data_IF_997770349092
#
_entry.id   IF_997770349092
#
_cell.length_a   1.000
_cell.length_b   1.000
_cell.length_c   1.000
_cell.angle_alpha   90.00
_cell.angle_beta   90.00
_cell.angle_gamma   90.00
#
_symmetry.space_group_name_H-M   'P 1'
#
loop_
_entity.id
_entity.type
_entity.pdbx_description
1 polymer ?
#
# COMPACT_ATOMS: atom_id res chain seq x y z
N UNK A 1 20.23 -8.21 -17.27
CA UNK A 1 20.46 -7.87 -15.68
C UNK A 1 19.46 -6.80 -15.27
N UNK A 2 18.47 -7.63 -14.48
CA UNK A 2 17.56 -6.40 -14.22
C UNK A 2 17.66 -6.65 -12.64
N UNK A 3 17.96 -5.38 -12.01
CA UNK A 3 18.37 -5.12 -10.51
C UNK A 3 17.44 -5.57 -9.63
N UNK A 4 17.77 -6.71 -8.86
CA UNK A 4 16.36 -7.13 -7.77
C UNK A 4 16.29 -6.20 -6.71
N UNK A 5 15.75 -5.07 -6.57
CA UNK A 5 15.48 -3.99 -5.40
C UNK A 5 15.20 -5.34 -4.40
N UNK A 6 16.05 -5.01 -3.49
CA UNK A 6 16.47 -6.13 -2.09
C UNK A 6 15.12 -5.55 -0.70
N UNK A 7 14.58 -6.42 -0.71
CA UNK A 7 13.92 -6.72 0.40
C UNK A 7 14.01 -6.06 1.26
N UNK A 8 15.63 -5.22 2.02
CA UNK A 8 15.95 -4.32 2.37
C UNK A 8 15.93 -2.94 2.01
N UNK A 9 15.36 -2.77 1.41
CA UNK A 9 15.32 -1.57 0.71
C UNK A 9 13.65 -0.91 0.63
N UNK A 10 12.93 -2.02 0.53
CA UNK A 10 11.50 -1.98 1.09
C UNK A 10 11.27 -1.42 2.56
N UNK A 11 11.92 -2.46 3.55
CA UNK A 11 11.75 -2.56 4.59
C UNK A 11 12.75 -0.76 5.04
N UNK A 12 13.69 -0.28 4.55
CA UNK A 12 13.98 1.45 4.83
C UNK A 12 12.76 2.15 4.09
N UNK A 13 11.94 1.54 3.26
CA UNK A 13 11.09 2.54 2.53
C UNK A 13 10.11 2.67 4.05
N UNK A 14 9.25 1.59 4.73
CA UNK A 14 8.53 1.34 5.38
C UNK A 14 9.11 2.29 6.48
N UNK A 15 10.03 2.24 7.20
CA UNK A 15 11.09 2.69 8.05
C UNK A 15 10.90 4.45 8.03
N UNK A 16 11.39 4.65 6.45
CA UNK A 16 11.25 6.18 6.47
C UNK A 16 9.59 6.59 6.99
N UNK A 17 8.55 5.76 5.86
CA UNK A 17 7.29 5.88 6.07
C UNK A 17 6.72 6.29 7.82
N UNK A 18 7.00 5.06 8.47
CA UNK A 18 7.00 5.14 9.95
C UNK A 18 7.75 6.14 10.67
N UNK A 19 8.73 6.27 10.63
CA UNK A 19 9.82 7.69 11.05
C UNK A 19 8.61 8.93 10.62
N UNK A 20 8.26 9.32 9.27
CA UNK A 20 7.77 10.57 9.03
C UNK A 20 6.28 10.54 10.03
N UNK A 21 5.31 9.64 9.60
CA UNK A 21 4.30 9.13 11.10
C UNK A 21 4.69 9.54 12.24
N UNK A 22 5.38 9.30 12.93
CA UNK A 22 5.68 9.24 13.81
C UNK A 22 6.52 11.04 14.49
N UNK A 23 7.26 11.32 13.53
CA UNK A 23 7.42 13.07 13.46
C UNK A 23 5.98 13.57 13.74
N UNK A 24 5.31 13.53 13.05
CA UNK A 24 3.60 13.81 13.23
C UNK A 24 2.82 13.63 14.41
N UNK A 25 2.49 12.74 15.18
CA UNK A 25 2.47 12.41 16.22
C UNK A 25 3.34 12.89 17.67
N UNK A 26 4.47 12.77 17.42
CA UNK A 26 5.73 13.72 18.19
C UNK A 26 5.76 14.92 18.62
N UNK A 27 5.64 15.95 17.30
CA UNK A 27 6.26 16.57 16.78
C UNK A 27 5.10 18.03 16.81
N UNK A 28 3.81 17.44 15.15
CA UNK A 28 3.41 18.31 14.88
C UNK A 28 2.06 17.97 15.55
N UNK A 29 1.42 17.04 16.10
CA UNK A 29 0.00 17.18 16.89
C UNK A 29 0.50 17.51 18.26
N UNK A 30 1.26 18.34 18.86
CA UNK A 30 1.31 19.13 20.14
C UNK A 30 1.26 20.30 19.85
N UNK A 31 2.09 20.89 18.23
CA UNK A 31 1.67 22.18 17.99
C UNK A 31 -0.02 22.36 17.56
N UNK A 32 0.01 21.37 17.23
CA UNK A 32 -1.79 21.67 16.09
C UNK A 32 -2.43 21.45 17.46
N UNK A 33 -1.95 20.66 18.79
CA UNK A 33 -3.04 21.03 19.74
C UNK A 33 -2.82 22.64 20.61
N UNK A 34 -1.50 22.63 20.52
CA UNK A 34 -1.04 24.16 20.98
C UNK A 34 -1.93 25.76 20.16
N UNK A 35 -2.14 25.34 18.87
CA UNK A 35 -3.04 25.79 17.98
C UNK A 35 -4.70 25.81 18.31
N UNK A 36 -5.00 24.92 19.06
CA UNK A 36 -6.51 24.47 19.42
C UNK A 36 -6.74 25.48 20.63
N UNK A 37 -5.57 25.51 21.58
CA UNK A 37 -5.81 26.50 22.60
C UNK A 37 -5.82 28.02 22.79
N UNK A 38 -5.42 28.44 21.65
CA UNK A 38 -5.44 29.82 21.25
C UNK A 38 -6.93 30.23 20.46
N UNK A 39 -7.92 30.41 21.22
CA UNK A 39 -8.56 30.93 21.17
C UNK A 39 -10.33 30.52 20.15
N UNK A 40 -11.45 30.25 20.10
CA UNK A 40 -11.99 30.01 18.82
C UNK A 40 -12.54 31.72 18.20
N UNK A 41 -12.03 31.62 16.74
CA UNK A 41 -11.84 32.84 16.04
C UNK A 41 -13.31 33.63 16.10
N UNK A 42 -14.17 32.95 16.85
CA UNK A 42 -15.39 33.29 16.94
C UNK A 42 -16.32 34.52 17.76
N UNK A 43 -14.62 35.58 17.99
CA UNK A 43 -14.67 36.81 19.10
C UNK A 43 -13.61 38.02 18.81
N UNK A 44 -13.25 37.74 17.43
CA UNK A 44 -12.23 38.57 16.29
C UNK A 44 -12.53 39.82 16.20
N UNK A 45 -12.94 40.99 16.29
CA UNK A 45 -13.19 42.18 16.21
C UNK A 45 -13.51 42.59 15.01
N UNK A 46 -12.28 42.24 14.22
CA UNK A 46 -11.47 42.79 12.79
C UNK A 46 -11.34 41.98 11.98
N UNK A 47 -12.19 40.82 12.20
CA UNK A 47 -12.53 39.64 11.16
C UNK A 47 -13.24 39.68 10.47
N UNK A 48 -13.15 39.88 9.14
CA UNK A 48 -14.16 39.81 8.06
C UNK A 48 -15.57 38.40 8.29
N UNK A 49 -16.55 39.03 7.71
CA UNK A 49 -17.59 37.90 8.04
C UNK A 49 -17.45 36.83 6.66
N UNK A 50 -16.64 37.16 5.62
CA UNK A 50 -16.30 36.09 5.05
C UNK A 50 -15.14 35.34 5.36
N UNK A 51 -13.96 35.82 5.90
CA UNK A 51 -13.19 35.16 6.67
C UNK A 51 -13.58 34.22 7.41
N UNK A 52 -14.19 34.79 8.66
CA UNK A 52 -14.83 33.83 9.74
C UNK A 52 -15.70 32.63 9.12
N UNK A 53 -16.41 32.90 7.94
CA UNK A 53 -17.26 31.79 7.05
C UNK A 53 -16.50 31.00 7.23
N UNK A 54 -15.29 30.93 6.44
CA UNK A 54 -14.62 30.40 5.54
C UNK A 54 -13.66 29.50 6.70
N UNK A 55 -13.38 30.50 7.54
CA UNK A 55 -12.66 29.34 8.59
C UNK A 55 -13.40 28.30 9.45
N UNK A 56 -14.55 29.10 9.57
CA UNK A 56 -16.05 28.20 10.25
C UNK A 56 -16.41 26.84 9.57
N UNK A 57 -15.96 26.93 8.35
CA UNK A 57 -15.95 25.58 7.72
C UNK A 57 -14.94 24.36 7.91
N UNK A 58 -13.54 24.74 8.63
CA UNK A 58 -12.78 23.72 8.99
C UNK A 58 -12.66 23.81 10.30
N UNK A 59 -13.07 24.42 11.54
CA UNK A 59 -13.27 24.63 12.77
C UNK A 59 -13.78 23.34 13.11
N UNK A 60 -14.30 21.86 12.61
CA UNK A 60 -14.85 20.96 12.36
C UNK A 60 -13.58 19.72 12.63
N UNK A 61 -12.68 20.23 12.05
CA UNK A 61 -11.24 18.80 12.05
C UNK A 61 -10.86 18.26 10.49
N UNK A 62 -10.97 17.68 9.97
CA UNK A 62 -10.69 16.72 8.79
C UNK A 62 -11.69 16.26 8.94
N UNK A 63 -11.82 16.14 7.59
CA UNK A 63 -13.02 14.66 7.33
C UNK A 63 -12.56 14.60 5.94
N UNK A 64 -12.72 12.80 5.92
CA UNK A 64 -11.61 12.46 4.04
C UNK A 64 -13.28 12.80 3.50
N UNK A 65 -12.79 12.88 2.25
CA UNK A 65 -13.37 12.96 0.98
C UNK A 65 -14.15 11.69 0.47
N UNK A 66 -14.98 12.08 -0.01
CA UNK A 66 -15.65 10.72 -1.02
C UNK A 66 -14.69 10.00 -1.45
N UNK A 67 -13.54 10.23 -2.33
CA UNK A 67 -12.38 9.48 -2.89
C UNK A 67 -11.62 8.95 -1.77
N UNK A 68 -11.22 9.45 -1.22
CA UNK A 68 -10.35 9.02 0.35
C UNK A 68 -11.73 7.64 0.91
N UNK A 69 -12.84 7.58 1.65
CA UNK A 69 -13.48 7.07 1.73
C UNK A 69 -13.85 5.36 0.49
N UNK A 70 -13.87 6.34 -0.46
CA UNK A 70 -13.67 4.91 -2.17
C UNK A 70 -12.70 4.29 -1.83
N UNK A 71 -11.48 4.72 -1.78
CA UNK A 71 -10.02 3.88 -1.51
C UNK A 71 -10.17 3.11 -0.44
N UNK A 72 -10.35 3.38 0.65
CA UNK A 72 -10.34 2.95 1.92
C UNK A 72 -11.31 1.54 1.84
N UNK A 73 -12.58 1.90 1.49
CA UNK A 73 -13.48 0.79 1.04
C UNK A 73 -13.08 -0.30 0.18
N UNK A 74 -11.86 0.17 -0.81
CA UNK A 74 -11.71 -0.86 -1.67
C UNK A 74 -10.44 -1.80 -1.10
N UNK A 75 -9.69 -0.79 -0.42
CA UNK A 75 -8.51 -1.52 0.46
C UNK A 75 -8.75 -2.69 1.13
N UNK A 76 -10.05 -2.37 2.01
CA UNK A 76 -11.25 -3.09 2.61
C UNK A 76 -11.89 -4.16 1.82
N UNK A 77 -11.88 -4.33 1.17
CA UNK A 77 -12.25 -4.91 0.42
C UNK A 77 -11.51 -5.88 -0.27
N UNK A 78 -10.04 -5.87 -0.42
CA UNK A 78 -9.00 -6.27 -1.09
C UNK A 78 -8.04 -7.19 -0.11
N UNK A 79 -8.29 -6.64 0.81
CA UNK A 79 -7.83 -7.42 2.53
C UNK A 79 -8.74 -8.81 2.77
N UNK A 80 -9.94 -8.29 2.48
CA UNK A 80 -11.05 -9.14 2.96
C UNK A 80 -10.75 -10.52 2.32
N UNK A 81 -10.02 -10.23 0.41
CA UNK A 81 -10.25 -11.16 -0.44
C UNK A 81 -8.75 -12.14 0.24
N UNK A 82 -8.35 -12.20 1.39
CA UNK A 82 -7.15 -13.01 1.44
C UNK A 82 -7.11 -13.86 1.03
N UNK A 83 -6.07 -14.73 0.00
CA UNK A 83 -6.46 -16.43 -0.07
C UNK A 83 -6.06 -17.42 0.92
N UNK A 84 -6.82 -18.06 1.19
CA UNK A 84 -6.09 -19.09 2.23
C UNK A 84 -5.13 -19.45 2.40
N UNK A 85 -4.81 -20.28 3.54
CA UNK A 85 -3.82 -21.25 3.39
C UNK A 85 -3.63 -21.98 3.02
N UNK A 86 -2.36 -22.54 1.97
CA UNK A 86 -2.41 -23.50 1.03
C UNK A 86 -2.81 -24.97 1.36
N UNK A 87 -3.29 -25.56 1.12
CA UNK A 87 -3.94 -27.24 1.32
C UNK A 87 -3.84 -28.10 0.21
N UNK A 88 -2.76 -29.24 0.81
CA UNK A 88 -2.69 -30.16 -0.63
C UNK A 88 -3.51 -31.40 -0.49
N UNK A 89 -4.35 -31.20 -1.60
CA UNK A 89 -5.72 -31.63 -1.94
C UNK A 89 -5.03 -33.44 -2.57
N UNK A 90 -3.76 -33.74 -3.13
CA UNK A 90 -3.23 -34.75 -3.28
C UNK A 90 -2.09 -35.87 -2.52
N UNK A 91 -2.61 -34.90 -1.10
CA UNK A 91 -1.51 -35.51 0.35
C UNK A 91 -2.01 -37.05 0.49
N UNK A 92 -3.07 -37.60 0.68
CA UNK A 92 -3.12 -38.57 0.92
C UNK A 92 -3.15 -39.42 0.08
N UNK A 93 -3.60 -39.20 -1.59
CA UNK A 93 -2.90 -39.91 -2.82
C UNK A 93 -1.28 -40.21 -2.90
N UNK A 94 -0.66 -39.07 -3.02
CA UNK A 94 0.51 -39.24 -2.56
C UNK A 94 1.37 -40.00 -1.42
N UNK A 95 1.04 -40.03 -0.19
CA UNK A 95 1.16 -40.71 0.75
C UNK A 95 1.08 -42.62 0.43
N UNK A 96 -0.07 -42.97 -0.24
CA UNK A 96 -0.79 -44.29 -0.92
C UNK A 96 0.09 -44.69 -1.42
N UNK A 97 0.17 -43.48 -2.51
CA UNK A 97 1.58 -44.25 -3.83
C UNK A 97 2.63 -44.12 -3.44
N UNK A 98 3.23 -43.44 -2.81
CA UNK A 98 4.84 -43.47 -2.38
C UNK A 98 4.87 -44.98 -1.13
N UNK A 99 3.89 -45.00 0.01
CA UNK A 99 3.54 -46.40 0.14
C UNK A 99 3.80 -47.45 -0.47
N UNK A 100 2.75 -47.28 -1.48
CA UNK A 100 2.80 -48.84 -2.67
C UNK A 100 3.97 -48.67 -3.48
N UNK A 101 4.91 -47.84 -3.70
CA UNK A 101 6.22 -48.02 -4.11
C UNK A 101 7.40 -48.33 -3.29
N UNK A 102 7.49 -47.88 -1.81
CA UNK A 102 8.58 -48.39 -0.85
C UNK A 102 8.28 -49.52 -0.44
N UNK A 103 6.76 -50.00 -0.05
CA UNK A 103 6.27 -51.34 0.68
C UNK A 103 6.51 -52.70 -0.64
N UNK A 104 6.77 -51.85 -1.69
CA UNK A 104 6.68 -52.92 -3.01
C UNK A 104 7.28 -54.21 -2.52
N UNK A 105 6.69 -55.48 -2.67
CA UNK A 105 7.65 -57.07 -2.45
C UNK A 105 8.62 -57.00 -3.51
N UNK A 106 9.53 -58.12 -2.82
CA UNK A 106 10.69 -58.28 -3.96
C UNK A 106 10.13 -59.30 -5.05
N UNK A 107 10.13 -59.25 -6.16
CA UNK A 107 9.66 -60.04 -7.16
C UNK A 107 9.94 -61.40 -6.56
N UNK A 108 9.14 -62.37 -7.12
CA UNK A 108 9.15 -63.95 -6.51
C UNK A 108 8.55 -64.44 -7.10
N UNK A 109 8.79 -65.84 -7.84
CA UNK A 109 7.94 -66.73 -8.71
C UNK A 109 8.02 -68.12 -9.00
N UNK A 110 7.05 -68.62 -8.79
CA UNK A 110 6.86 -69.94 -8.50
C UNK A 110 5.82 -70.56 -9.72
N UNK A 111 6.71 -71.39 -10.53
CA UNK A 111 6.81 -72.02 -11.67
C UNK A 111 5.48 -73.32 -11.00
N UNK A 112 5.83 -73.82 -9.95
CA UNK A 112 4.92 -75.30 -9.59
C UNK A 112 3.30 -74.49 -9.48
N UNK A 113 2.83 -72.97 -8.77
CA UNK A 113 1.97 -72.61 -8.63
C UNK A 113 1.20 -71.69 -10.16
N UNK A 114 2.21 -71.55 -10.94
CA UNK A 114 1.70 -70.85 -12.10
C UNK A 114 0.39 -71.75 -12.78
N UNK A 115 -0.63 -71.20 -13.29
CA UNK A 115 -1.61 -71.54 -13.73
C UNK A 115 -1.51 -71.71 -15.11
N UNK A 116 -0.51 -70.91 -15.79
CA UNK A 116 -0.15 -70.90 -17.35
C UNK A 116 0.86 -72.32 -17.30
N UNK A 117 1.70 -72.47 -16.73
CA UNK A 117 2.94 -73.70 -16.70
C UNK A 117 1.61 -74.98 -16.58
N UNK A 118 1.11 -75.10 -15.48
CA UNK A 118 0.34 -76.20 -14.66
C UNK A 118 -0.61 -76.69 -16.56
N UNK A 119 -1.54 -75.67 -17.15
CA UNK A 119 -1.63 -76.00 -18.61
C UNK A 119 -1.07 -76.49 -19.42
N UNK A 120 0.90 -75.66 -20.10
CA UNK A 120 1.12 -76.13 -20.48
C UNK A 120 1.86 -77.89 -20.26
N UNK A 121 2.27 -77.77 -18.92
CA UNK A 121 2.27 -78.88 -18.30
C UNK A 121 1.54 -80.21 -19.16
N UNK A 122 0.04 -80.19 -18.48
CA UNK A 122 -0.86 -80.88 -19.00
C UNK A 122 -1.01 -81.49 -20.38
N UNK A 123 -0.98 -80.57 -20.84
CA UNK A 123 -0.88 -80.62 -22.50
C UNK A 123 0.37 -81.12 -23.43
N UNK A 124 1.44 -80.68 -22.79
CA UNK A 124 2.61 -81.46 -22.97
C UNK A 124 2.69 -82.90 -22.59
N UNK A 125 2.40 -83.27 -21.68
CA UNK A 125 2.34 -84.76 -20.72
C UNK A 125 0.96 -85.26 -21.63
N UNK A 126 0.16 -84.84 -22.12
CA UNK A 126 -1.14 -85.53 -23.05
C UNK A 126 -0.32 -85.93 -24.39
N UNK A 127 0.16 -84.50 -25.39
CA UNK A 127 1.15 -84.78 -26.14
C UNK A 127 2.01 -85.88 -27.03
N UNK A 128 3.24 -85.58 -25.44
CA UNK A 128 4.27 -86.63 -25.36
C UNK A 128 3.31 -88.38 -25.06
N UNK A 129 2.52 -88.65 -24.52
CA UNK A 129 2.01 -89.80 -24.72
C UNK A 129 1.35 -90.30 -26.22
N UNK A 130 0.89 -89.38 -26.24
CA UNK A 130 0.27 -89.97 -27.55
C UNK A 130 1.09 -89.71 -28.31
N UNK A 131 2.28 -89.07 -28.73
CA UNK A 131 3.51 -89.40 -29.35
C UNK A 131 3.95 -90.24 -29.53
N UNK A 132 4.13 -90.79 -28.10
CA UNK A 132 4.80 -92.35 -27.68
C UNK A 132 3.97 -93.83 -27.74
N UNK A 133 2.68 -93.70 -28.12
CA UNK A 133 1.49 -94.45 -28.72
C UNK A 133 2.04 -94.66 -29.78
N UNK A 134 2.14 -93.58 -30.50
CA UNK A 134 2.07 -93.21 -32.13
C UNK A 134 3.30 -94.11 -32.87
N UNK A 135 4.39 -93.28 -31.93
CA UNK A 135 5.61 -93.79 -32.53
C UNK A 135 6.16 -95.13 -32.26
N UNK A 136 5.43 -95.62 -30.61
CA UNK A 136 5.28 -97.30 -30.57
C UNK A 136 5.12 -98.41 -31.32
N UNK A 137 3.49 -97.81 -31.62
CA UNK A 137 3.10 -98.17 -32.95
C UNK A 137 3.50 -98.86 -34.17
N UNK A 138 3.62 -97.29 -34.45
CA UNK A 138 4.61 -97.63 -35.57
C UNK A 138 5.58 -98.32 -35.96
N UNK A 139 6.80 -98.06 -35.02
CA UNK A 139 8.08 -99.07 -34.80
C UNK A 139 7.70 -100.32 -34.61
N UNK A 140 6.38 -100.79 -34.13
CA UNK A 140 6.18 -102.47 -33.53
C UNK A 140 5.48 -102.62 -35.02
N UNK A 141 4.54 -101.95 -35.78
CA UNK A 141 4.36 -102.46 -37.11
C UNK A 141 5.64 -102.82 -38.56
N UNK A 142 6.24 -101.71 -38.16
CA UNK A 142 7.46 -101.98 -38.51
C UNK A 142 8.37 -103.07 -38.33
N UNK A 143 8.50 -103.40 -37.01
CA UNK A 143 9.10 -104.97 -36.76
C UNK A 143 7.94 -106.41 -36.90
N UNK A 144 7.21 -105.96 -37.29
CA UNK A 144 6.15 -107.03 -37.22
C UNK A 144 5.93 -107.71 -36.34
N UNK A 145 5.08 -106.97 -35.58
CA UNK A 145 4.05 -106.77 -35.04
C UNK A 145 4.51 -107.64 -33.48
N UNK A 146 5.90 -108.50 -33.18
CA UNK A 146 6.08 -108.52 -31.62
C UNK A 146 6.57 -106.91 -30.86
N UNK A 147 6.37 -106.99 -29.98
CA UNK A 147 6.43 -105.34 -29.05
C UNK A 147 7.79 -105.47 -28.39
N UNK A 148 8.47 -105.17 -29.20
CA UNK A 148 10.15 -105.14 -29.39
C UNK A 148 10.20 -103.99 -27.99
N UNK A 149 11.63 -104.55 -27.82
CA UNK A 149 12.41 -103.27 -26.55
C UNK A 149 12.35 -101.78 -27.73
N UNK A 150 12.72 -102.18 -29.01
CA UNK A 150 12.77 -100.76 -30.09
C UNK A 150 11.60 -99.82 -30.26
N UNK A 151 10.48 -100.73 -29.69
CA UNK A 151 9.36 -99.78 -30.34
C UNK A 151 9.05 -98.64 -29.01
N UNK A 152 9.59 -99.58 -27.88
CA UNK A 152 9.43 -99.09 -26.69
C UNK A 152 10.42 -97.98 -26.36
N UNK A 153 11.44 -98.02 -26.90
CA UNK A 153 12.76 -97.18 -26.80
C UNK A 153 12.27 -95.53 -27.61
N UNK A 154 11.78 -96.43 -29.42
CA UNK A 154 11.34 -95.42 -29.77
C UNK A 154 10.45 -94.07 -28.99
N UNK A 155 9.67 -95.20 -29.00
CA UNK A 155 8.42 -94.04 -28.33
C UNK A 155 8.87 -93.40 -27.03
N UNK A 156 9.90 -93.74 -26.34
CA UNK A 156 9.67 -92.84 -25.25
C UNK A 156 11.06 -91.58 -25.77
N UNK A 157 11.78 -91.76 -26.61
CA UNK A 157 12.24 -90.73 -27.25
C UNK A 157 11.13 -89.81 -27.62
N UNK A 158 10.44 -90.21 -28.77
CA UNK A 158 9.28 -88.89 -28.59
C UNK A 158 8.88 -88.26 -27.97
N UNK A 159 8.72 -89.01 -26.62
CA UNK A 159 8.13 -88.73 -25.04
C UNK A 159 9.10 -87.39 -25.10
N UNK A 160 10.44 -87.64 -24.89
CA UNK A 160 11.51 -87.16 -24.17
C UNK A 160 11.03 -85.67 -24.72
N UNK A 161 11.06 -85.65 -25.94
CA UNK A 161 11.57 -85.16 -26.78
C UNK A 161 10.03 -83.45 -26.41
N UNK A 162 9.13 -84.06 -26.10
CA UNK A 162 7.88 -83.49 -25.34
C UNK A 162 8.30 -82.56 -23.96
N UNK A 163 8.97 -83.32 -23.54
CA UNK A 163 9.10 -82.83 -21.53
C UNK A 163 10.40 -81.91 -21.88
N UNK A 164 11.56 -81.90 -22.88
CA UNK A 164 12.28 -81.11 -23.51
C UNK A 164 11.92 -79.40 -23.77
N UNK A 165 10.45 -79.76 -24.93
CA UNK A 165 9.48 -78.38 -24.97
C UNK A 165 9.07 -77.89 -23.93
N UNK A 166 8.76 -78.63 -22.78
CA UNK A 166 8.27 -78.17 -21.88
C UNK A 166 9.36 -77.30 -20.52
N UNK A 167 10.16 -77.85 -20.61
CA UNK A 167 11.21 -77.16 -20.15
C UNK A 167 11.73 -75.78 -20.93
N UNK A 168 11.74 -75.95 -21.87
CA UNK A 168 11.77 -74.41 -22.39
C UNK A 168 11.14 -73.62 -22.38
N UNK A 169 9.66 -74.00 -21.67
CA UNK A 169 8.78 -73.01 -21.78
C UNK A 169 8.78 -72.29 -20.33
N UNK A 170 9.54 -72.60 -19.43
CA UNK A 170 9.64 -72.65 -18.35
C UNK A 170 10.58 -71.25 -17.54
N UNK A 171 11.69 -70.82 -18.37
CA UNK A 171 12.39 -69.44 -18.80
C UNK A 171 11.63 -68.50 -19.14
N UNK A 172 10.88 -68.57 -20.03
CA UNK A 172 9.82 -67.81 -20.77
C UNK A 172 8.36 -67.13 -20.06
N UNK A 173 7.82 -68.04 -18.99
CA UNK A 173 7.19 -68.04 -17.96
C UNK A 173 7.41 -67.07 -16.81
N UNK A 174 8.92 -67.87 -16.67
CA UNK A 174 9.78 -66.69 -15.38
C UNK A 174 9.95 -65.40 -16.36
N UNK A 175 10.75 -65.00 -17.33
CA UNK A 175 10.48 -63.44 -18.14
C UNK A 175 9.25 -62.92 -18.50
N UNK A 176 8.58 -63.14 -18.48
CA UNK A 176 6.87 -63.19 -18.17
C UNK A 176 6.74 -62.06 -17.32
N UNK A 177 6.22 -62.99 -16.22
CA UNK A 177 6.46 -62.59 -14.64
C UNK A 177 7.01 -61.77 -14.18
N UNK A 178 8.47 -61.84 -14.43
CA UNK A 178 9.59 -60.42 -14.72
C UNK A 178 9.29 -59.28 -15.19
N UNK A 179 8.73 -59.30 -16.31
CA UNK A 179 7.96 -58.38 -17.51
C UNK A 179 7.09 -57.30 -16.95
N UNK A 180 6.26 -58.61 -16.53
CA UNK A 180 5.04 -57.75 -15.74
C UNK A 180 5.39 -57.04 -14.04
N UNK A 181 5.81 -57.46 -13.40
CA UNK A 181 6.06 -57.24 -12.27
C UNK A 181 7.24 -55.98 -12.50
N UNK A 182 8.49 -55.35 -13.80
CA UNK A 182 8.72 -54.03 -13.65
C UNK A 182 8.25 -52.94 -15.00
N UNK A 183 6.84 -53.88 -15.23
CA UNK A 183 5.83 -52.76 -16.03
C UNK A 183 4.51 -52.33 -14.87
N UNK A 184 4.39 -53.02 -13.97
CA UNK A 184 3.78 -52.69 -12.88
C UNK A 184 4.29 -51.77 -11.55
N UNK A 185 5.89 -51.61 -11.54
CA UNK A 185 6.68 -51.21 -10.90
C UNK A 185 6.72 -49.84 -11.50
N UNK A 186 6.77 -49.47 -12.60
CA UNK A 186 6.84 -48.22 -13.41
C UNK A 186 5.40 -47.73 -13.46
N UNK A 187 4.44 -48.21 -14.09
CA UNK A 187 3.38 -47.52 -13.62
C UNK A 187 2.74 -47.03 -12.35
N UNK A 188 3.45 -47.80 -11.54
CA UNK A 188 3.42 -47.15 -10.36
C UNK A 188 3.79 -45.85 -10.14
N UNK A 189 5.29 -45.85 -10.54
CA UNK A 189 6.63 -44.73 -10.62
C UNK A 189 5.78 -43.48 -11.00
N UNK A 190 5.22 -43.83 -12.28
CA UNK A 190 4.24 -42.75 -13.42
C UNK A 190 3.16 -42.52 -12.52
N UNK A 191 2.30 -42.99 -11.90
CA UNK A 191 1.12 -42.62 -10.96
C UNK A 191 2.06 -41.53 -9.95
N UNK A 192 2.65 -42.30 -9.44
CA UNK A 192 3.32 -40.69 -8.25
C UNK A 192 3.92 -39.64 -8.86
N UNK A 193 4.64 -39.87 -10.07
CA UNK A 193 4.94 -38.92 -10.70
C UNK A 193 4.07 -37.66 -11.16
N UNK A 194 3.46 -38.30 -11.35
CA UNK A 194 1.74 -37.68 -12.08
C UNK A 194 1.65 -36.67 -11.26
N UNK A 195 0.95 -37.30 -9.92
CA UNK A 195 0.12 -36.51 -9.11
C UNK A 195 1.59 -35.81 -7.69
N UNK A 196 2.23 -36.06 -8.16
CA UNK A 196 3.69 -34.92 -7.85
C UNK A 196 3.63 -33.91 -8.67
N UNK A 197 3.21 -33.95 -10.19
CA UNK A 197 3.01 -33.00 -10.96
C UNK A 197 2.10 -31.95 -10.84
N UNK A 198 0.87 -32.75 -10.75
CA UNK A 198 -0.48 -31.98 -10.04
C UNK A 198 -0.25 -31.49 -8.89
N UNK A 199 0.40 -32.03 -7.88
CA UNK A 199 0.29 -31.15 -6.61
C UNK A 199 1.18 -29.71 -6.93
N UNK A 200 2.13 -30.02 -7.80
CA UNK A 200 3.25 -28.73 -7.72
C UNK A 200 2.48 -28.14 -8.66
N UNK A 201 1.87 -28.51 -9.75
CA UNK A 201 0.80 -26.99 -10.66
C UNK A 201 -0.09 -26.18 -9.57
N UNK A 202 -0.70 -27.41 -8.61
CA UNK A 202 -1.86 -26.55 -7.63
C UNK A 202 -1.39 -25.66 -6.73
N UNK A 203 -0.20 -25.46 -5.91
CA UNK A 203 0.57 -25.57 -5.13
C UNK A 203 1.11 -23.83 -5.88
N UNK A 204 1.72 -24.20 -7.38
CA UNK A 204 1.60 -22.42 -8.26
C UNK A 204 0.46 -22.39 -8.68
N UNK A 205 -0.66 -22.73 -8.53
CA UNK A 205 -1.68 -21.66 -8.89
C UNK A 205 -2.39 -20.72 -7.53
N UNK A 206 -1.71 -21.91 -6.23
CA UNK A 206 -2.47 -20.83 -5.13
C UNK A 206 -1.09 -20.06 -4.83
N UNK A 207 0.15 -20.12 -5.18
CA UNK A 207 0.78 -18.71 -5.26
C UNK A 207 0.68 -17.68 -5.63
N UNK A 208 0.40 -18.32 -6.96
CA UNK A 208 0.37 -17.21 -7.97
C UNK A 208 -0.92 -16.39 -7.80
N UNK A 209 -2.21 -16.90 -7.29
CA UNK A 209 -3.65 -16.03 -6.48
C UNK A 209 -2.78 -15.71 -5.50
N UNK A 210 -2.39 -15.94 -4.39
CA UNK A 210 -1.49 -15.45 -3.24
C UNK A 210 -0.72 -13.75 -3.50
N UNK A 211 -0.35 -13.90 -4.74
CA UNK A 211 0.92 -13.10 -5.14
C UNK A 211 -0.09 -11.88 -5.54
N UNK A 212 -0.73 -12.33 -6.55
CA UNK A 212 -1.89 -11.44 -7.07
C UNK A 212 -2.76 -10.76 -6.28
N UNK A 213 -3.49 -11.11 -4.82
CA UNK A 213 -3.69 -10.99 -4.04
C UNK A 213 -2.57 -9.64 -3.18
N UNK A 214 -1.66 -10.05 -3.18
CA UNK A 214 -0.85 -9.26 -2.49
C UNK A 214 0.13 -7.78 -3.08
N UNK A 215 -0.22 -8.06 -4.68
CA UNK A 215 0.33 -6.97 -5.07
C UNK A 215 -0.99 -5.67 -5.50
N UNK A 216 -2.38 -6.75 -5.48
CA UNK A 216 -3.67 -5.46 -5.29
C UNK A 216 -4.01 -5.35 -4.09
N UNK A 217 -3.68 -4.92 -3.31
CA UNK A 217 -3.13 -4.94 -1.69
C UNK A 217 -2.28 -3.59 -1.31
N UNK A 218 -1.47 -4.08 -2.30
CA UNK A 218 -0.09 -2.78 -2.08
C UNK A 218 -0.28 -2.06 -3.01
N UNK A 219 -1.19 -1.93 -4.14
CA UNK A 219 -1.69 -0.93 -4.52
C UNK A 219 -2.72 -0.32 -4.06
N UNK A 220 -3.85 -1.19 -3.73
CA UNK A 220 -4.80 -0.29 -2.68
C UNK A 220 -4.62 -0.02 -1.85
N UNK A 221 -3.47 -0.41 -0.79
CA UNK A 221 -3.58 0.48 0.24
C UNK A 221 -2.02 2.11 -0.37
N UNK A 222 -1.35 1.95 -1.19
CA UNK A 222 -0.93 2.91 -2.03
C UNK A 222 -1.57 4.15 -2.47
N UNK A 223 -2.89 3.78 -2.61
CA UNK A 223 -4.26 4.18 -3.29
C UNK A 223 -4.79 5.12 -2.10
N UNK A 224 -4.92 4.84 -1.56
CA UNK A 224 -5.94 4.81 -0.24
C UNK A 224 -4.66 6.26 0.63
N UNK A 225 -3.45 5.85 0.59
CA UNK A 225 -2.83 7.01 1.25
C UNK A 225 -2.19 8.05 0.35
N UNK A 226 -2.38 7.65 -0.48
CA UNK A 226 -1.81 8.60 -1.95
C UNK A 226 -3.44 9.61 -1.52
N UNK A 227 -4.40 9.41 -2.08
CA UNK A 227 -5.54 9.97 -1.96
C UNK A 227 -5.56 10.66 -0.48
N UNK A 228 -5.42 10.01 0.84
CA UNK A 228 -5.69 10.93 2.23
C UNK A 228 -4.37 11.69 2.49
N UNK A 229 -3.74 11.49 1.50
CA UNK A 229 -2.42 13.02 1.85
C UNK A 229 -2.91 13.90 0.78
N UNK A 230 -3.32 13.72 -0.13
CA UNK A 230 -3.39 15.15 -1.27
C UNK A 230 -4.98 15.77 -0.52
N UNK A 231 -5.65 14.70 0.24
CA UNK A 231 -7.15 15.11 0.61
C UNK A 231 -6.75 15.98 2.06
N UNK A 232 -5.82 15.74 2.72
CA UNK A 232 -5.21 16.04 3.96
C UNK A 232 -4.75 17.56 3.41
N UNK A 233 -3.79 17.49 2.56
CA UNK A 233 -3.36 18.29 2.35
C UNK A 233 -3.66 19.70 1.74
N UNK A 234 -5.08 19.54 0.95
CA UNK A 234 -5.67 20.70 0.57
C UNK A 234 -6.94 21.01 1.69
N UNK A 235 -7.36 20.06 2.79
CA UNK A 235 -7.78 20.63 4.02
C UNK A 235 -6.74 21.88 4.53
N UNK A 236 -5.21 21.52 4.97
CA UNK A 236 -4.33 21.87 5.62
C UNK A 236 -3.94 23.35 4.97
N UNK A 237 -3.43 22.98 3.75
CA UNK A 237 -3.71 24.27 3.06
C UNK A 237 -4.46 25.35 3.49
N UNK A 238 -6.02 24.57 2.75
CA UNK A 238 -7.36 26.04 3.24
C UNK A 238 -7.20 26.24 4.19
N UNK A 239 -6.95 25.49 5.60
CA UNK A 239 -7.08 26.10 7.05
C UNK A 239 -6.04 27.19 7.18
N UNK A 240 -4.47 27.18 6.64
CA UNK A 240 -3.08 27.70 7.09
C UNK A 240 -3.93 29.06 6.43
N UNK A 241 -4.15 29.44 5.00
CA UNK A 241 -4.63 29.99 4.36
C UNK A 241 -5.76 31.04 5.03
N UNK A 242 -6.48 31.06 5.77
CA UNK A 242 -7.99 31.36 6.17
C UNK A 242 -7.43 31.76 7.21
N UNK A 243 -6.19 30.82 8.25
CA UNK A 243 -6.01 31.40 9.44
C UNK A 243 -5.37 32.34 9.30
N UNK A 244 -4.12 32.57 8.54
CA UNK A 244 -3.28 34.26 8.32
C UNK A 244 -4.44 34.74 7.59
N UNK A 245 -5.30 34.79 6.75
CA UNK A 245 -6.28 36.17 6.39
C UNK A 245 -6.60 36.58 7.42
N UNK A 246 -7.39 35.54 8.47
CA UNK A 246 -7.98 36.12 9.90
C UNK A 246 -6.83 36.71 10.65
N UNK A 247 -5.73 36.50 11.02
CA UNK A 247 -4.51 37.04 11.73
C UNK A 247 -4.15 38.57 10.63
N UNK A 248 -3.81 38.81 9.41
CA UNK A 248 -4.24 39.75 9.24
C UNK A 248 -5.00 41.02 9.09
N UNK A 249 -6.55 40.26 9.15
CA UNK A 249 -7.12 41.36 9.25
C UNK A 249 -7.52 42.02 10.40
N UNK A 250 -7.37 40.95 11.51
CA UNK A 250 -7.44 41.66 13.00
C UNK A 250 -6.10 41.98 13.30
N UNK A 251 -4.59 42.14 12.71
CA UNK A 251 -4.08 42.90 12.99
C UNK A 251 -4.24 44.34 12.52
N UNK A 252 -4.70 44.93 11.12
CA UNK A 252 -5.39 46.07 10.58
C UNK A 252 -5.95 46.24 11.23
N UNK A 253 -7.08 45.68 11.76
CA UNK A 253 -8.27 46.21 13.02
C UNK A 253 -7.40 46.39 14.26
N UNK A 254 -6.51 46.19 14.94
CA UNK A 254 -5.66 46.54 15.87
C UNK A 254 -5.21 47.74 15.91
N UNK A 255 -4.13 47.81 14.18
CA UNK A 255 -3.65 48.77 14.17
C UNK A 255 -4.27 50.12 13.90
N UNK A 256 -5.53 49.86 13.36
CA UNK A 256 -6.50 51.35 12.77
C UNK A 256 -6.93 51.68 13.22
N UNK A 257 -7.29 50.56 14.98
CA UNK A 257 -8.03 51.47 16.13
C UNK A 257 -6.80 51.75 16.95
N UNK A 258 -5.29 51.47 17.00
CA UNK A 258 -4.47 52.09 17.90
C UNK A 258 -4.16 53.58 17.36
N UNK A 259 -4.26 53.58 16.01
CA UNK A 259 -3.99 54.93 15.15
C UNK A 259 -5.73 55.97 15.26
N UNK A 260 -6.61 55.64 15.17
CA UNK A 260 -7.62 55.85 15.67
C UNK A 260 -7.88 56.91 17.04
N UNK A 261 -7.10 56.10 18.15
CA UNK A 261 -7.24 56.18 19.45
C UNK A 261 -6.13 57.37 19.60
N UNK A 262 -5.22 57.30 19.20
CA UNK A 262 -4.24 58.32 19.13
C UNK A 262 -4.25 59.57 18.13
N UNK A 263 -4.69 59.63 17.31
CA UNK A 263 -5.85 60.87 16.66
C UNK A 263 -7.05 61.46 17.46
N UNK A 264 -7.96 60.41 18.10
CA UNK A 264 -8.72 61.04 18.82
C UNK A 264 -8.37 61.73 20.07
N UNK A 265 -7.37 61.26 21.09
CA UNK A 265 -6.52 61.93 21.97
C UNK A 265 -5.80 62.45 21.87
N UNK A 266 -5.37 63.28 20.28
CA UNK A 266 -4.65 64.46 20.12
C UNK A 266 -6.00 65.56 19.88
N UNK A 267 -7.13 65.09 19.37
CA UNK A 267 -8.23 66.21 19.23
C UNK A 267 -8.61 66.64 20.49
N UNK A 268 -8.91 65.55 21.17
CA UNK A 268 -9.55 66.03 22.82
C UNK A 268 -8.29 66.73 23.55
N UNK A 269 -7.11 66.87 23.43
CA UNK A 269 -5.98 67.30 24.23
C UNK A 269 -6.08 68.96 23.57
N UNK A 270 -6.73 68.95 22.37
CA UNK A 270 -6.77 70.58 22.25
C UNK A 270 -8.02 71.40 21.85
N UNK A 271 -8.54 70.35 22.49
CA UNK A 271 -10.45 71.16 23.23
C UNK A 271 -11.27 70.90 21.99
N UNK A 272 -10.93 69.81 21.04
CA UNK A 272 -12.08 69.71 20.05
C UNK A 272 -12.78 67.87 19.85
N UNK A 273 -13.82 68.02 19.51
CA UNK A 273 -14.33 66.64 19.91
C UNK A 273 -14.60 65.68 18.76
N UNK A 274 -13.84 64.43 18.82
CA UNK A 274 -13.37 63.44 17.89
C UNK A 274 -14.77 63.43 17.07
N UNK A 275 -15.15 62.76 16.03
CA UNK A 275 -16.62 62.40 14.97
C UNK A 275 -17.03 61.21 15.65
N UNK A 276 -17.51 60.33 15.22
CA UNK A 276 -18.85 59.62 16.05
C UNK A 276 -17.80 58.32 15.61
N UNK A 277 -17.21 58.02 13.90
CA UNK A 277 -16.69 57.13 13.22
C UNK A 277 -15.20 56.92 13.99
N UNK A 278 -14.32 58.00 14.48
CA UNK A 278 -13.31 58.01 15.07
C UNK A 278 -13.07 57.57 16.20
N UNK A 279 -14.20 58.09 17.19
CA UNK A 279 -14.86 57.23 18.32
C UNK A 279 -15.07 55.61 18.66
N UNK A 280 -15.90 55.25 17.72
CA UNK A 280 -16.09 53.93 17.59
C UNK A 280 -15.06 53.24 16.87
N UNK A 281 -14.28 53.00 15.92
CA UNK A 281 -12.79 52.75 16.05
C UNK A 281 -11.56 52.95 16.60
N UNK A 282 -12.14 53.98 17.93
CA UNK A 282 -10.81 53.94 19.11
C UNK A 282 -11.33 53.71 20.15
N UNK A 283 -12.31 52.79 19.71
CA UNK A 283 -13.12 52.32 21.40
C UNK A 283 -13.34 52.96 22.62
N UNK A 284 -13.18 54.75 22.11
CA UNK A 284 -13.50 55.73 23.36
C UNK A 284 -14.75 55.91 23.23
N UNK A 285 -15.80 55.46 23.95
CA UNK A 285 -17.45 55.76 24.40
C UNK A 285 -17.74 57.67 24.07
N UNK A 286 -18.83 57.96 23.60
CA UNK A 286 -18.75 59.17 23.22
C UNK A 286 -18.92 59.85 24.64
N UNK A 287 -19.74 59.20 25.86
CA UNK A 287 -19.51 59.98 27.30
C UNK A 287 -17.81 60.20 27.81
N UNK A 288 -16.63 59.23 27.59
CA UNK A 288 -15.70 59.77 28.18
C UNK A 288 -14.90 60.65 27.30
N UNK A 289 -14.89 60.62 26.03
CA UNK A 289 -14.28 61.71 24.91
C UNK A 289 -15.46 62.84 25.99
N UNK A 290 -16.21 63.20 26.08
CA UNK A 290 -16.64 64.71 26.77
C UNK A 290 -16.42 64.92 27.99
N UNK A 291 -15.91 63.86 28.48
CA UNK A 291 -15.11 63.87 30.27
C UNK A 291 -13.27 64.26 29.88
N UNK A 292 -12.79 64.00 28.59
CA UNK A 292 -11.68 64.53 28.10
C UNK A 292 -11.65 65.32 27.77
N UNK A 293 -12.35 66.13 27.06
CA UNK A 293 -12.67 67.08 26.70
C UNK A 293 -12.81 68.36 27.45
N UNK A 294 -13.42 68.52 28.31
CA UNK A 294 -13.54 69.26 29.53
C UNK A 294 -12.55 69.41 30.20
N UNK A 295 -11.78 68.31 31.08
CA UNK A 295 -10.98 68.18 31.83
C UNK A 295 -9.29 68.82 30.56
N UNK A 296 -9.36 68.64 29.50
CA UNK A 296 -8.26 69.32 29.02
C UNK A 296 -8.24 70.86 28.36
N UNK A 297 -9.87 71.10 28.13
CA UNK A 297 -10.54 72.18 27.77
C UNK A 297 -10.34 73.13 28.99
N UNK A 298 -10.49 72.86 30.61
CA UNK A 298 -10.77 73.96 31.64
C UNK A 298 -9.60 74.25 32.17
N UNK A 299 -8.36 74.39 32.02
CA UNK A 299 -7.03 74.72 32.29
C UNK A 299 -6.75 76.39 32.36
N UNK A 300 -7.06 77.02 32.16
CA UNK A 300 -6.87 78.11 32.45
C UNK A 300 -6.73 79.06 33.77
N UNK A 301 -6.05 78.62 34.92
CA UNK A 301 -5.55 79.74 35.99
C UNK A 301 -4.58 79.55 36.59
N UNK A 302 -3.11 80.18 36.68
CA UNK A 302 -2.73 79.62 37.77
C UNK A 302 -1.54 78.58 38.11
N UNK A 303 -0.03 78.50 38.67
CA UNK A 303 0.85 79.30 38.86
C UNK A 303 2.47 79.16 38.48
N UNK A 304 3.34 79.81 38.64
CA UNK A 304 4.50 80.19 38.37
C UNK A 304 5.29 79.88 38.61
N UNK A 305 6.37 79.03 38.40
CA UNK A 305 7.58 78.45 39.13
C UNK A 305 8.35 77.55 38.43
N UNK A 306 9.71 77.98 37.82
CA UNK A 306 10.94 77.30 36.87
C UNK A 306 11.39 75.93 37.35
N UNK A 307 11.82 75.00 36.63
CA UNK A 307 13.07 74.93 36.28
C UNK A 307 13.46 74.37 34.51
N UNK A 308 13.73 75.15 33.71
CA UNK A 308 14.00 74.80 32.34
C UNK A 308 15.19 74.01 32.02
N UNK A 309 15.11 73.06 31.22
CA UNK A 309 16.43 72.51 31.16
C UNK A 309 16.20 71.95 29.39
N UNK A 310 16.54 72.74 28.54
CA UNK A 310 15.91 72.79 27.08
C UNK A 310 16.55 71.62 26.09
N UNK A 311 15.46 70.86 26.06
CA UNK A 311 15.58 70.21 24.83
C UNK A 311 15.08 70.73 23.39
N UNK A 312 15.84 70.96 22.63
CA UNK A 312 15.06 71.85 21.43
C UNK A 312 13.99 70.71 20.64
N UNK A 313 13.60 71.72 20.42
CA UNK A 313 12.19 71.32 19.25
C UNK A 313 12.35 70.43 18.39
N UNK A 314 11.83 68.91 18.09
CA UNK A 314 11.34 68.17 16.78
C UNK A 314 9.82 68.36 16.60
N UNK A 315 9.69 68.90 15.15
CA UNK A 315 8.47 68.62 14.45
C UNK A 315 8.87 66.92 14.37
N UNK A 316 7.84 66.03 15.15
CA UNK A 316 7.86 65.42 14.37
C UNK A 316 7.98 64.73 13.05
N UNK A 317 8.96 65.09 12.06
CA UNK A 317 8.78 64.24 10.86
C UNK A 317 8.84 62.75 10.96
N UNK A 318 7.36 62.16 10.64
CA UNK A 318 7.45 60.40 10.60
C UNK A 318 8.62 60.57 9.59
N UNK A 319 9.59 59.75 10.67
CA UNK A 319 10.95 58.92 10.01
C UNK A 319 9.96 57.71 9.63
N UNK A 320 10.33 57.72 8.39
CA UNK A 320 9.64 56.34 7.68
C UNK A 320 10.71 55.49 8.02
N UNK A 321 10.77 54.76 9.06
CA UNK A 321 11.61 53.53 9.82
C UNK A 321 10.85 52.22 8.49
N UNK A 322 11.55 52.66 7.73
CA UNK A 322 12.40 51.31 7.10
C UNK A 322 13.17 50.42 7.40
N UNK A 323 12.25 49.61 8.62
CA UNK A 323 12.60 48.34 9.27
C UNK A 323 11.52 48.19 10.04
N UNK A 324 10.48 47.93 9.67
CA UNK A 324 9.37 47.37 10.78
C UNK A 324 9.75 45.69 10.25
N UNK A 325 10.38 45.05 11.70
CA UNK A 325 10.55 43.63 11.39
C UNK A 325 9.03 43.02 11.61
N UNK A 326 8.95 42.73 10.56
CA UNK A 326 7.04 42.46 10.23
C UNK A 326 7.06 41.12 10.99
N UNK A 327 6.57 40.54 12.12
CA UNK A 327 6.66 39.74 13.37
C UNK A 327 5.36 38.79 12.27
N UNK A 328 4.13 39.43 11.69
CA UNK A 328 3.91 38.02 11.10
C UNK A 328 4.55 37.72 9.11
N UNK A 329 5.45 38.53 9.01
CA UNK A 329 6.35 38.18 7.90
C UNK A 329 7.16 36.65 8.11
N UNK A 330 7.83 37.31 9.37
CA UNK A 330 8.64 35.91 9.87
C UNK A 330 8.11 34.49 10.20
N UNK A 331 6.96 34.96 10.49
CA UNK A 331 5.56 33.14 10.87
C UNK A 331 4.88 32.33 10.25
N UNK A 332 5.22 33.38 8.76
CA UNK A 332 5.02 32.75 7.31
C UNK A 332 5.79 31.41 6.83
N UNK A 333 5.15 30.08 6.62
CA UNK A 333 5.73 29.17 5.92
C UNK A 333 6.17 30.22 4.79
N UNK A 334 7.13 29.30 3.59
CA UNK A 334 8.13 29.30 2.81
C UNK A 334 6.95 30.15 1.59
N UNK A 335 5.80 29.43 1.50
CA UNK A 335 4.49 29.88 0.19
C UNK A 335 4.37 31.08 1.18
N UNK A 336 3.70 31.00 2.41
CA UNK A 336 2.54 32.05 2.85
C UNK A 336 3.84 33.74 2.40
N UNK A 337 5.00 33.67 2.58
CA UNK A 337 5.95 34.73 2.16
C UNK A 337 5.96 34.89 0.88
N UNK A 338 6.34 33.98 -0.02
CA UNK A 338 5.51 34.28 -1.74
C UNK A 338 4.74 35.34 -1.92
N UNK A 339 3.63 34.42 -1.49
CA UNK A 339 2.56 35.03 -1.89
C UNK A 339 2.10 36.43 -0.91
N UNK A 340 2.62 36.44 0.31
CA UNK A 340 2.72 37.90 1.14
C UNK A 340 3.74 39.13 0.14
N UNK A 341 4.52 38.82 -0.08
CA UNK A 341 5.34 39.42 -1.18
C UNK A 341 4.93 39.92 -2.57
N UNK A 342 3.47 38.74 -2.91
CA UNK A 342 3.24 38.87 -4.54
C UNK A 342 2.02 40.22 -4.32
N UNK A 343 1.35 39.64 -3.13
CA UNK A 343 0.08 41.27 -2.98
C UNK A 343 0.12 42.22 -2.37
N UNK A 344 1.72 42.40 -1.46
CA UNK A 344 2.13 43.61 -1.16
C UNK A 344 2.81 44.48 -2.36
N UNK A 345 3.05 43.83 -3.41
CA UNK A 345 3.75 44.70 -4.22
C UNK A 345 2.79 44.94 -5.63
N UNK A 346 1.55 44.64 -4.80
CA UNK A 346 0.22 45.00 -6.34
C UNK A 346 0.20 44.18 -8.06
N UNK A 347 0.56 42.94 -7.49
CA UNK A 347 0.99 41.55 -8.74
C UNK A 347 0.41 41.89 -9.55
N UNK A 348 0.68 42.02 -10.93
CA UNK A 348 -0.15 41.81 -11.87
C UNK A 348 0.69 40.26 -12.64
N UNK A 349 0.05 40.10 -13.65
CA UNK A 349 0.56 38.60 -14.32
C UNK A 349 2.27 38.53 -14.50
N UNK A 350 2.23 39.60 -14.94
CA UNK A 350 3.85 39.94 -15.67
C UNK A 350 4.67 40.13 -15.03
N UNK A 351 4.92 40.25 -13.40
CA UNK A 351 5.48 39.74 -12.19
C UNK A 351 5.60 38.82 -11.96
N UNK A 352 4.52 37.16 -12.26
CA UNK A 352 4.77 35.99 -12.05
C UNK A 352 5.47 35.40 -12.65
N UNK A 353 5.66 35.76 -14.29
CA UNK A 353 6.13 35.49 -15.54
C UNK A 353 7.69 35.71 -14.83
N UNK A 354 7.99 36.81 -14.39
CA UNK A 354 9.41 37.73 -14.44
C UNK A 354 10.25 36.98 -13.00
N UNK A 355 9.51 36.21 -12.16
CA UNK A 355 10.15 35.54 -11.00
C UNK A 355 10.20 33.85 -11.47
N UNK A 356 9.37 34.04 -12.28
CA UNK A 356 9.91 32.18 -12.58
C UNK A 356 10.97 32.18 -13.94
N UNK A 357 10.64 32.96 -14.53
CA UNK A 357 11.98 33.44 -15.15
C UNK A 357 13.22 33.73 -14.55
N UNK A 358 13.49 34.32 -13.30
CA UNK A 358 14.24 34.72 -12.37
C UNK A 358 14.70 33.67 -11.81
N UNK A 359 13.92 32.10 -11.85
CA UNK A 359 14.07 30.76 -11.05
C UNK A 359 13.87 30.92 -9.30
N UNK A 360 13.00 32.18 -9.12
CA UNK A 360 12.41 32.48 -7.82
C UNK A 360 11.39 31.72 -7.35
N UNK A 361 10.84 31.32 -8.47
CA UNK A 361 9.36 30.43 -8.18
C UNK A 361 9.55 28.83 -9.37
N UNK A 362 9.09 28.30 -8.77
CA UNK A 362 8.75 27.28 -9.98
C UNK A 362 7.90 27.13 -10.63
N UNK A 363 7.31 26.79 -11.75
CA UNK A 363 6.22 26.39 -12.69
C UNK A 363 4.84 26.00 -11.92
N UNK A 364 4.92 25.14 -11.35
CA UNK A 364 3.78 24.62 -9.99
C UNK A 364 3.33 25.80 -9.49
N UNK A 365 4.28 26.28 -8.50
CA UNK A 365 4.04 27.28 -7.82
C UNK A 365 3.06 28.61 -8.19
N UNK A 366 4.23 29.09 -9.50
CA UNK A 366 3.38 29.79 -10.61
C UNK A 366 1.69 29.34 -11.15
N UNK A 367 1.48 27.78 -11.16
CA UNK A 367 0.19 28.00 -11.88
C UNK A 367 -0.62 28.12 -10.21
N UNK A 368 -0.71 27.68 -9.56
CA UNK A 368 -1.21 27.34 -8.20
C UNK A 368 -1.49 29.31 -7.78
N UNK A 369 -0.43 29.86 -8.10
CA UNK A 369 -0.39 31.54 -7.61
C UNK A 369 -1.51 32.51 -8.49
N UNK A 370 -1.73 32.01 -10.34
CA UNK A 370 -2.03 31.81 -11.10
C UNK A 370 -3.95 32.28 -11.17
N UNK A 371 -3.92 30.48 -10.65
CA UNK A 371 -5.02 29.84 -10.08
C UNK A 371 -6.17 30.86 -9.19
N UNK A 372 -5.47 30.95 -8.08
CA UNK A 372 -5.69 31.69 -6.98
C UNK A 372 -6.29 33.46 -6.97
N UNK A 373 -5.24 33.99 -8.02
CA UNK A 373 -5.72 35.21 -8.39
C UNK A 373 -6.64 35.32 -9.53
N UNK A 374 -6.96 33.98 -10.88
CA UNK A 374 -8.04 34.31 -11.27
C UNK A 374 -9.52 33.94 -10.57
N UNK A 375 -9.36 33.08 -9.46
CA UNK A 375 -10.69 33.37 -8.58
C UNK A 375 -11.05 34.14 -7.63
N UNK A 376 -10.22 35.25 -7.78
CA UNK A 376 -10.67 36.79 -6.86
C UNK A 376 -11.10 37.79 -7.90
N UNK A 377 -11.10 37.70 -8.91
CA UNK A 377 -11.68 38.46 -10.26
C UNK A 377 -13.15 38.03 -10.73
#
# INVERSE_FOLDING_TARGET
MAASISNTDLEKVRAAGAEKAASFTKTLLPKAEQFRTQTPYTGLSGVSGATGQKLGKYTGGYKPSQTVLQAQSYLTSVVSGKPGSYKNTYKQQLDDLYDQVINREKFSYDLAGDSLYRQYRDQYMNLGRQAMMDTAAQAASLTGGYGNSYAATAGNQAYQAYVQQLNNVAPQLYQLALGRYESEGAALKDKLDTALSLESADYSRWQDEYSRWQGERDFANADYWNKYGADYGEYADELDFWTGMADMENDQFNRDRDLAYDQAIALIKTGSMPDADLLDLSGITSSDAKKLVKFYGGGKKSSSGSSSKKKKTAASTVKKTTASSDSGYDGLSSMGKVVYNAVKSGGSAGMIDARLKKGQITAAEAETIRRLLAANG
#
